data_IF_566388636024
#
_entry.id   IF_566388636024
#
_cell.length_a   1.000
_cell.length_b   1.000
_cell.length_c   1.000
_cell.angle_alpha   90.00
_cell.angle_beta   90.00
_cell.angle_gamma   90.00
#
_symmetry.space_group_name_H-M   'P 1'
#
loop_
_entity.id
_entity.type
_entity.pdbx_description
1 polymer ?
#
# COMPACT_ATOMS: atom_id res chain seq x y z
N UNK A 1 -19.84 30.50 -16.82
CA UNK A 1 -18.79 30.70 -16.35
C UNK A 1 -18.74 31.38 -15.33
N UNK A 2 -19.57 30.88 -14.02
CA UNK A 2 -19.57 31.67 -12.75
C UNK A 2 -19.22 31.35 -11.06
N UNK A 3 -19.25 29.77 -11.41
CA UNK A 3 -18.96 28.86 -10.66
C UNK A 3 -17.35 27.88 -9.89
N UNK A 4 -16.83 28.31 -10.93
CA UNK A 4 -15.46 27.60 -11.68
C UNK A 4 -15.45 26.16 -11.45
N UNK A 5 -16.82 25.45 -11.72
CA UNK A 5 -17.25 23.89 -12.58
C UNK A 5 -16.57 23.92 -13.74
N UNK A 6 -15.65 22.47 -13.84
CA UNK A 6 -15.33 22.11 -14.93
C UNK A 6 -15.73 21.10 -15.04
N UNK A 7 -15.94 20.26 -16.14
CA UNK A 7 -15.84 18.82 -16.11
C UNK A 7 -14.80 18.45 -15.71
N UNK A 8 -14.42 17.20 -14.94
CA UNK A 8 -13.41 16.83 -14.39
C UNK A 8 -13.86 14.63 -14.53
N UNK A 9 -12.93 14.24 -14.72
CA UNK A 9 -12.86 13.01 -14.32
C UNK A 9 -13.53 12.46 -12.67
N UNK A 10 -14.09 11.42 -12.96
CA UNK A 10 -14.25 11.32 -10.99
C UNK A 10 -12.91 10.95 -10.69
N UNK A 11 -12.73 10.95 -9.26
CA UNK A 11 -11.47 10.36 -8.55
C UNK A 11 -11.83 8.91 -7.85
N UNK A 12 -11.47 8.01 -8.20
CA UNK A 12 -11.57 6.68 -7.46
C UNK A 12 -11.34 6.90 -6.11
N UNK A 13 -12.51 6.48 -5.30
CA UNK A 13 -12.17 6.33 -3.89
C UNK A 13 -13.26 5.35 -3.22
N UNK A 14 -12.19 4.84 -2.29
CA UNK A 14 -13.84 3.57 -2.02
C UNK A 14 -15.05 4.21 -1.22
N UNK A 15 -16.08 3.59 -1.57
CA UNK A 15 -17.39 4.00 -0.90
C UNK A 15 -17.40 4.18 0.34
N UNK A 16 -16.99 4.90 1.41
CA UNK A 16 -17.13 4.78 2.92
C UNK A 16 -19.02 4.67 3.34
N UNK A 17 -19.52 4.08 4.09
CA UNK A 17 -20.54 3.73 4.74
C UNK A 17 -20.23 4.89 5.86
N UNK A 18 -21.83 4.76 6.17
CA UNK A 18 -22.03 5.79 7.09
C UNK A 18 -21.08 5.35 8.82
N UNK A 19 -21.53 3.64 8.84
CA UNK A 19 -21.26 2.74 9.75
C UNK A 19 -19.14 3.04 10.44
N UNK A 20 -19.17 2.89 8.68
CA UNK A 20 -17.71 2.58 8.61
C UNK A 20 -16.53 4.65 9.22
N UNK A 21 -17.35 5.89 8.34
CA UNK A 21 -17.44 6.95 8.80
C UNK A 21 -17.38 7.19 10.14
N UNK A 22 -18.24 6.70 11.00
CA UNK A 22 -18.18 7.18 12.55
C UNK A 22 -17.25 6.07 12.91
N UNK A 23 -16.53 5.03 12.48
CA UNK A 23 -15.90 3.74 12.91
C UNK A 23 -14.26 4.62 12.56
N UNK A 24 -13.96 5.37 11.52
CA UNK A 24 -12.94 5.95 10.94
C UNK A 24 -12.50 7.23 12.00
N UNK A 25 -13.82 7.74 12.07
CA UNK A 25 -14.19 9.39 12.95
C UNK A 25 -13.18 8.77 14.68
N UNK A 26 -14.34 7.80 15.30
CA UNK A 26 -13.34 7.55 15.96
C UNK A 26 -12.43 7.44 16.75
N UNK A 27 -11.79 6.29 15.57
CA UNK A 27 -10.21 5.79 15.66
C UNK A 27 -9.38 7.15 15.32
N UNK A 28 -10.09 8.33 14.60
CA UNK A 28 -8.67 9.36 14.45
C UNK A 28 -9.17 9.93 16.06
N UNK A 29 -9.99 10.05 17.18
CA UNK A 29 -10.31 10.27 17.51
C UNK A 29 -9.13 10.08 19.02
N UNK A 30 -9.43 8.74 18.89
CA UNK A 30 -8.39 7.89 19.92
C UNK A 30 -6.80 8.08 19.64
N UNK A 31 -6.41 8.46 18.34
CA UNK A 31 -4.91 8.50 17.91
C UNK A 31 -4.51 9.98 17.38
N UNK A 32 -5.32 10.89 17.43
CA UNK A 32 -5.25 12.46 16.89
C UNK A 32 -4.13 12.83 17.95
N UNK A 33 -4.05 12.71 19.26
CA UNK A 33 -2.95 12.97 20.15
C UNK A 33 -1.78 12.42 20.52
N UNK A 34 -1.38 10.84 19.56
CA UNK A 34 0.08 10.29 19.28
C UNK A 34 1.05 11.15 18.85
N UNK A 35 2.02 11.25 19.52
CA UNK A 35 3.10 12.45 18.99
C UNK A 35 4.23 11.53 17.87
N UNK A 36 4.37 12.36 16.88
CA UNK A 36 5.44 11.32 16.18
C UNK A 36 5.79 10.61 16.32
N UNK A 37 6.98 10.54 17.54
CA UNK A 37 7.63 9.52 18.25
C UNK A 37 6.83 8.54 18.34
N UNK A 38 5.61 8.62 19.00
CA UNK A 38 4.77 7.09 18.95
C UNK A 38 4.51 6.68 17.82
N UNK A 39 4.42 7.11 16.44
CA UNK A 39 3.90 6.78 15.40
C UNK A 39 5.11 6.49 14.82
N UNK A 40 6.37 6.55 14.81
CA UNK A 40 7.63 6.06 14.57
C UNK A 40 7.63 4.67 15.06
N UNK A 41 6.91 4.35 16.10
CA UNK A 41 6.69 2.91 16.75
C UNK A 41 5.98 1.89 15.90
N UNK A 42 5.19 2.31 15.03
CA UNK A 42 4.10 1.74 14.08
C UNK A 42 4.84 1.45 12.83
N UNK A 43 4.88 0.14 12.80
CA UNK A 43 5.69 -0.47 11.11
C UNK A 43 3.89 -0.39 10.85
N UNK A 44 3.90 -0.31 9.18
CA UNK A 44 2.59 -0.09 8.00
C UNK A 44 2.60 -1.36 7.32
N UNK A 45 1.83 -1.91 6.73
CA UNK A 45 1.94 -2.97 5.88
C UNK A 45 0.67 -3.10 4.98
N UNK A 46 0.90 -3.75 3.93
CA UNK A 46 -0.36 -3.75 2.94
C UNK A 46 0.18 -4.65 1.44
N UNK A 47 -0.86 -5.48 0.94
CA UNK A 47 -0.72 -5.88 -0.39
C UNK A 47 -1.16 -5.11 -1.45
N UNK A 48 -0.53 -5.14 -2.81
CA UNK A 48 -0.72 -4.59 -3.95
C UNK A 48 -0.46 -5.38 -4.97
N UNK A 49 -0.80 -5.02 -6.06
CA UNK A 49 -0.72 -6.40 -7.47
C UNK A 49 -0.20 -5.23 -8.49
N UNK A 50 0.59 -5.23 -9.16
CA UNK A 50 1.20 -5.06 -9.95
C UNK A 50 1.75 -5.60 -11.41
N UNK A 51 0.62 -5.47 -12.52
CA UNK A 51 -0.02 -5.98 -14.10
C UNK A 51 1.73 -5.68 -14.81
N UNK A 52 2.29 -6.91 -15.41
CA UNK A 52 3.33 -6.76 -16.37
C UNK A 52 3.34 -6.01 -17.55
N UNK A 53 1.61 -6.35 -18.46
CA UNK A 53 1.01 -5.20 -19.08
C UNK A 53 0.02 -4.12 -18.62
N UNK A 54 0.41 -2.63 -18.42
CA UNK A 54 -0.67 -2.05 -18.08
C UNK A 54 -1.94 -1.92 -18.85
N UNK A 55 -3.06 -2.36 -18.57
CA UNK A 55 -4.24 -2.57 -19.09
C UNK A 55 -4.92 -0.64 -19.55
N UNK A 56 -4.57 -0.08 -18.49
CA UNK A 56 -4.95 1.42 -18.23
C UNK A 56 -3.63 2.54 -18.69
N UNK A 57 -4.13 3.50 -19.09
CA UNK A 57 -3.54 4.54 -19.50
C UNK A 57 -3.47 4.77 -21.23
N UNK A 58 -3.73 5.64 -22.06
CA UNK A 58 -3.22 5.93 -23.26
C UNK A 58 -2.00 6.52 -23.43
N UNK A 59 -1.26 5.62 -24.13
CA UNK A 59 -0.20 5.91 -24.65
C UNK A 59 0.09 6.78 -26.29
N UNK A 60 -0.08 7.88 -26.05
CA UNK A 60 0.18 8.23 -27.46
C UNK A 60 2.03 8.36 -27.92
N UNK A 61 1.75 8.07 -29.02
CA UNK A 61 2.69 8.05 -29.84
C UNK A 61 2.62 8.54 -31.38
N UNK A 62 3.81 9.76 -31.49
CA UNK A 62 3.73 10.30 -33.04
C UNK A 62 4.37 9.73 -33.99
N UNK A 63 3.07 9.69 -34.66
CA UNK A 63 3.45 8.84 -35.87
C UNK A 63 2.85 9.30 -36.94
N UNK A 64 3.23 9.09 -38.57
CA UNK A 64 2.53 9.14 -39.47
C UNK A 64 1.37 7.90 -39.84
N UNK A 65 0.63 8.27 -40.59
CA UNK A 65 -0.64 7.28 -40.96
C UNK A 65 0.04 5.77 -41.35
N UNK A 66 1.50 6.07 -42.16
CA UNK A 66 2.11 4.66 -42.88
C UNK A 66 2.86 4.13 -41.69
N UNK A 67 3.33 4.77 -40.43
CA UNK A 67 3.88 4.00 -38.86
C UNK A 67 2.77 3.54 -38.52
N UNK A 68 1.11 3.39 -38.83
CA UNK A 68 0.55 2.58 -37.54
C UNK A 68 0.61 1.54 -37.28
N UNK A 69 1.56 0.54 -37.83
CA UNK A 69 1.51 -0.85 -37.75
C UNK A 69 2.94 -1.02 -37.22
N UNK A 70 3.34 0.28 -37.17
CA UNK A 70 5.50 0.06 -37.15
C UNK A 70 5.45 -0.69 -35.69
N UNK A 71 6.29 -1.67 -35.52
CA UNK A 71 6.15 -2.45 -34.01
C UNK A 71 6.74 -0.78 -33.26
N UNK A 72 7.36 -0.26 -33.09
CA UNK A 72 7.85 0.97 -32.24
C UNK A 72 6.76 1.71 -31.87
N UNK A 73 4.88 2.08 -32.65
CA UNK A 73 4.35 2.41 -32.86
C UNK A 73 3.08 1.58 -32.46
N UNK A 74 3.26 0.61 -31.92
CA UNK A 74 2.37 -0.18 -31.08
C UNK A 74 2.53 -0.41 -29.42
N UNK A 75 1.21 -0.23 -29.16
CA UNK A 75 1.10 -0.78 -27.85
C UNK A 75 0.67 -1.81 -27.77
N UNK A 76 1.98 -2.74 -26.98
CA UNK A 76 1.54 -4.31 -26.62
C UNK A 76 0.85 -4.66 -26.27
N UNK A 77 -0.40 -5.81 -26.65
CA UNK A 77 -1.30 -6.00 -25.69
C UNK A 77 -1.58 -7.42 -25.51
N UNK A 78 -1.44 -8.42 -24.66
CA UNK A 78 -1.69 -9.63 -24.66
C UNK A 78 -3.30 -9.98 -24.15
N UNK A 79 -3.52 -10.99 -24.95
CA UNK A 79 -5.11 -11.57 -24.40
C UNK A 79 -5.39 -11.49 -22.61
N UNK A 80 -4.39 -11.84 -22.18
CA UNK A 80 -5.06 -12.22 -20.67
C UNK A 80 -3.92 -11.11 -19.93
N UNK A 81 -3.43 -10.45 -20.45
CA UNK A 81 -3.05 -8.73 -19.56
C UNK A 81 -1.76 -9.30 -19.28
N UNK A 82 -1.04 -10.14 -19.17
CA UNK A 82 0.39 -10.69 -19.38
C UNK A 82 0.63 -11.24 -17.86
N UNK A 83 -0.60 -11.46 -16.97
CA UNK A 83 0.01 -11.57 -15.51
C UNK A 83 0.07 -10.66 -14.45
N UNK A 84 -0.37 -11.21 -13.40
CA UNK A 84 0.24 -9.65 -12.15
C UNK A 84 0.97 -10.57 -11.33
N UNK A 85 1.85 -9.50 -10.64
CA UNK A 85 2.54 -9.65 -9.52
C UNK A 85 1.77 -9.50 -8.45
N UNK A 86 1.33 -10.10 -7.35
CA UNK A 86 0.83 -9.84 -6.09
C UNK A 86 2.44 -9.63 -4.90
N UNK A 87 2.48 -8.67 -3.98
CA UNK A 87 3.77 -8.35 -3.34
C UNK A 87 2.38 -7.85 -2.29
N UNK A 88 2.98 -8.63 -0.77
CA UNK A 88 3.18 -7.67 0.35
C UNK A 88 4.54 -6.99 0.41
N UNK A 89 4.54 -5.90 1.23
CA UNK A 89 5.24 -5.27 1.90
C UNK A 89 4.72 -4.92 3.07
N UNK A 90 5.84 -4.12 3.89
CA UNK A 90 5.99 -3.54 5.45
C UNK A 90 6.96 -2.58 4.98
N UNK A 91 6.49 -1.50 5.99
CA UNK A 91 7.96 0.27 6.03
C UNK A 91 7.53 0.29 7.65
N UNK A 92 9.03 0.60 8.04
CA UNK A 92 9.08 1.34 9.55
C UNK A 92 9.37 2.45 9.38
N UNK A 93 9.29 3.89 10.15
CA UNK A 93 10.15 4.86 9.99
C UNK A 93 12.06 4.93 9.84
N UNK A 94 12.25 3.48 10.30
CA UNK A 94 13.86 3.48 9.90
C UNK A 94 14.34 3.05 8.86
N UNK A 95 12.80 2.36 7.74
CA UNK A 95 13.47 1.69 6.99
C UNK A 95 12.83 0.87 5.86
N UNK A 96 12.69 0.94 4.77
CA UNK A 96 12.04 0.06 3.98
C UNK A 96 12.32 -1.42 4.66
N UNK A 97 11.14 -2.21 4.54
CA UNK A 97 10.48 -3.62 5.31
C UNK A 97 11.16 -4.30 4.60
N UNK A 98 10.46 -5.71 4.65
CA UNK A 98 10.65 -6.68 3.61
C UNK A 98 9.65 -6.71 3.19
N UNK A 99 9.81 -6.96 1.49
CA UNK A 99 8.82 -7.47 0.62
C UNK A 99 8.72 -8.72 0.02
N UNK A 100 7.17 -9.13 0.23
CA UNK A 100 7.10 -10.63 -0.27
C UNK A 100 6.46 -10.72 -1.44
N UNK A 101 6.26 -11.60 -2.72
CA UNK A 101 6.02 -12.28 -3.46
C UNK A 101 5.08 -12.90 -3.20
N UNK A 102 4.03 -12.57 -2.97
CA UNK A 102 2.66 -13.62 -3.01
C UNK A 102 2.56 -14.73 -3.71
N UNK A 103 2.02 -15.77 -3.71
CA UNK A 103 2.15 -16.60 -4.98
C UNK A 103 0.37 -17.58 -4.73
N UNK A 104 -0.26 -17.89 -5.96
CA UNK A 104 -1.37 -18.15 -5.57
C UNK A 104 -2.90 -17.37 -4.55
N UNK A 105 -3.28 -18.35 -4.42
CA UNK A 105 -4.33 -17.61 -3.46
C UNK A 105 -3.89 -17.51 -1.91
N UNK A 106 -4.10 -16.22 -1.51
CA UNK A 106 -3.71 -15.74 -0.37
C UNK A 106 -5.26 -16.45 0.66
N UNK A 107 -4.51 -16.61 2.30
CA UNK A 107 -5.44 -17.58 3.04
C UNK A 107 -4.90 -16.89 4.56
N UNK A 108 -5.36 -17.11 5.20
CA UNK A 108 -4.66 -16.62 6.84
C UNK A 108 -3.58 -17.42 7.03
N UNK A 109 -3.91 -18.65 6.38
CA UNK A 109 -2.42 -19.37 6.70
C UNK A 109 -1.41 -18.81 6.71
N UNK A 110 -1.18 -18.31 5.09
CA UNK A 110 0.30 -17.78 4.09
C UNK A 110 0.11 -16.03 4.93
N UNK A 111 -0.95 -15.82 5.75
CA UNK A 111 -0.58 -14.53 5.90
C UNK A 111 0.12 -14.81 7.45
N UNK A 112 -0.35 -15.79 8.42
CA UNK A 112 -0.09 -16.21 9.29
C UNK A 112 1.83 -16.41 9.24
N UNK A 113 2.27 -17.08 7.80
CA UNK A 113 3.23 -17.38 7.74
C UNK A 113 3.98 -16.18 7.40
N UNK A 114 3.21 -15.22 6.69
CA UNK A 114 4.10 -14.06 6.63
C UNK A 114 4.16 -12.79 7.89
N UNK A 115 3.71 -12.83 8.62
CA UNK A 115 4.09 -12.43 10.02
C UNK A 115 4.91 -13.25 10.60
N UNK A 116 4.79 -14.62 11.08
CA UNK A 116 6.37 -15.30 11.54
C UNK A 116 7.37 -15.09 11.13
N UNK A 117 7.73 -14.89 9.60
CA UNK A 117 8.79 -15.38 9.05
C UNK A 117 9.10 -13.88 8.43
N UNK A 118 8.37 -12.90 8.31
CA UNK A 118 8.90 -10.95 8.18
C UNK A 118 8.57 -10.24 8.99
N UNK A 119 6.87 -10.48 9.72
CA UNK A 119 6.88 -9.07 10.63
C UNK A 119 7.28 -8.91 12.48
N UNK A 120 7.57 -10.48 12.72
CA UNK A 120 8.34 -10.81 13.79
C UNK A 120 9.62 -10.86 14.44
N UNK A 121 10.44 -11.30 13.66
CA UNK A 121 11.77 -11.13 13.41
C UNK A 121 11.63 -9.36 13.19
N UNK A 122 11.31 -8.80 11.92
CA UNK A 122 11.40 -7.30 12.38
C UNK A 122 10.82 -6.40 13.56
N UNK A 123 10.15 -7.12 14.13
CA UNK A 123 9.74 -6.31 15.44
C UNK A 123 10.56 -6.57 16.53
N UNK A 124 11.27 -7.90 16.51
CA UNK A 124 12.46 -8.16 17.33
C UNK A 124 13.67 -7.31 17.77
N UNK A 125 13.99 -7.22 15.92
CA UNK A 125 15.13 -6.17 15.15
C UNK A 125 14.74 -4.20 16.19
N UNK A 126 13.75 -4.03 15.30
CA UNK A 126 13.78 -2.77 15.21
C UNK A 126 12.78 -2.09 16.98
N UNK A 127 12.32 -3.13 17.68
CA UNK A 127 11.42 -2.96 18.89
C UNK A 127 12.01 -4.23 19.85
N UNK A 128 13.21 -4.23 19.95
CA UNK A 128 13.50 -5.42 21.03
C UNK A 128 12.90 -5.02 22.31
N UNK A 129 12.26 -4.09 23.04
CA UNK A 129 11.66 -3.53 24.24
C UNK A 129 10.38 -3.91 24.29
N UNK A 130 9.59 -4.29 23.21
CA UNK A 130 8.60 -4.77 22.79
C UNK A 130 7.21 -3.54 22.98
N UNK A 131 7.48 -2.72 22.63
CA UNK A 131 7.01 -1.24 22.25
C UNK A 131 6.41 -0.94 20.63
N UNK A 132 6.29 -2.01 19.91
CA UNK A 132 6.56 -2.32 18.09
C UNK A 132 4.32 -2.35 18.19
N UNK A 133 4.70 -1.72 17.23
CA UNK A 133 3.08 -1.32 16.98
C UNK A 133 3.14 -2.06 15.43
N UNK A 134 2.54 -3.26 14.72
CA UNK A 134 1.77 -3.50 13.55
C UNK A 134 0.63 -3.33 13.25
N UNK A 135 0.72 -2.58 12.28
CA UNK A 135 -1.06 -1.90 11.54
C UNK A 135 -0.84 -3.19 10.20
N UNK A 136 -1.77 -3.84 10.09
CA UNK A 136 -2.64 -4.44 8.59
C UNK A 136 -4.08 -3.83 8.67
N UNK A 137 -4.52 -3.98 7.39
CA UNK A 137 -6.18 -3.45 7.01
C UNK A 137 -6.83 -4.48 7.25
N UNK A 138 -7.94 -4.63 7.98
CA UNK A 138 -8.99 -5.25 8.60
C UNK A 138 -9.84 -6.35 7.55
N UNK A 139 -8.92 -6.57 6.40
CA UNK A 139 -9.53 -7.92 5.65
C UNK A 139 -9.71 -9.25 6.18
N UNK A 140 -10.53 -9.49 5.50
CA UNK A 140 -11.05 -11.28 6.13
C UNK A 140 -10.11 -12.33 6.59
N UNK A 141 -8.54 -11.61 5.30
CA UNK A 141 -7.59 -12.81 5.97
C UNK A 141 -7.12 -12.18 6.87
N UNK A 142 -6.97 -10.96 7.35
CA UNK A 142 -6.26 -10.75 8.71
C UNK A 142 -6.83 -10.66 9.71
N UNK A 143 -8.36 -10.54 9.46
CA UNK A 143 -9.41 -11.09 10.91
C UNK A 143 -9.47 -12.47 10.82
N UNK A 144 -8.46 -13.48 9.76
CA UNK A 144 -8.76 -14.64 10.54
C UNK A 144 -8.17 -15.81 11.89
N UNK A 145 -9.12 -16.51 11.80
CA UNK A 145 -8.63 -17.10 13.89
C UNK A 145 -7.47 -17.33 13.78
N UNK A 146 -6.49 -18.03 12.65
CA UNK A 146 -5.25 -18.41 12.74
C UNK A 146 -4.54 -17.55 13.29
N UNK A 147 -4.76 -16.15 12.40
CA UNK A 147 -4.01 -14.85 12.32
C UNK A 147 -4.21 -13.73 13.92
N UNK A 148 -5.43 -14.06 14.32
CA UNK A 148 -5.62 -13.80 15.63
C UNK A 148 -5.23 -14.04 16.25
N UNK A 149 -5.47 -15.56 16.69
CA UNK A 149 -4.08 -16.44 17.26
C UNK A 149 -2.98 -16.08 16.99
N UNK A 150 -2.84 -15.87 16.35
CA UNK A 150 -0.50 -15.36 16.07
C UNK A 150 -0.66 -14.38 16.89
N UNK A 151 -1.48 -13.16 16.86
CA UNK A 151 -1.16 -12.11 17.61
C UNK A 151 -1.33 -12.49 19.40
N UNK A 152 -2.55 -13.06 19.57
CA UNK A 152 -2.72 -13.58 21.15
C UNK A 152 -1.46 -14.39 21.56
N UNK A 153 -0.86 -15.10 20.85
CA UNK A 153 0.31 -15.96 21.22
C UNK A 153 1.62 -15.29 21.05
N UNK A 154 1.88 -13.77 20.59
CA UNK A 154 2.68 -12.49 20.49
C UNK A 154 2.24 -11.11 21.08
N UNK A 155 1.78 -11.40 22.13
CA UNK A 155 0.83 -9.85 22.66
C UNK A 155 1.65 -9.26 23.25
N UNK A 156 2.47 -9.90 23.94
CA UNK A 156 4.11 -9.16 24.61
C UNK A 156 5.05 -8.72 23.78
N UNK A 157 5.03 -8.91 22.46
CA UNK A 157 6.22 -8.65 21.64
C UNK A 157 5.56 -7.73 20.49
N UNK A 158 4.52 -8.07 19.92
CA UNK A 158 3.66 -6.98 18.88
C UNK A 158 2.10 -6.45 19.30
N UNK A 159 2.61 -5.42 19.35
CA UNK A 159 0.98 -4.72 19.79
C UNK A 159 -0.01 -4.65 18.12
N UNK A 160 -1.30 -5.45 17.85
CA UNK A 160 -1.54 -4.97 17.18
C UNK A 160 -2.97 -3.99 16.57
N UNK A 161 -2.23 -3.42 15.81
CA UNK A 161 -2.97 -1.37 15.65
C UNK A 161 -4.81 -1.92 14.98
N UNK A 162 -5.28 -1.35 15.92
CA UNK A 162 -7.05 -1.75 15.58
C UNK A 162 -7.04 -0.95 14.82
N UNK A 163 -7.67 -1.47 13.07
CA UNK A 163 -7.91 -0.59 11.95
C UNK A 163 -9.15 -0.35 11.59
N UNK A 164 -9.71 1.42 11.01
CA UNK A 164 -11.23 0.97 10.64
C UNK A 164 -10.84 0.91 9.31
N UNK A 165 -11.76 -0.28 8.71
CA UNK A 165 -12.35 -0.33 7.65
C UNK A 165 -12.72 0.49 6.75
N UNK A 166 -12.22 0.01 5.45
CA UNK A 166 -11.86 1.28 3.97
C UNK A 166 -11.51 2.68 4.35
N UNK A 167 -10.18 2.48 4.96
CA UNK A 167 -9.14 3.18 5.19
C UNK A 167 -7.84 3.81 4.47
N UNK A 168 -7.93 3.43 3.35
CA UNK A 168 -6.43 3.59 2.50
C UNK A 168 -5.78 4.90 2.47
N UNK A 169 -6.54 6.14 2.80
CA UNK A 169 -6.28 7.17 2.93
C UNK A 169 -5.24 7.76 4.04
N UNK A 170 -5.48 6.84 5.14
CA UNK A 170 -4.93 6.62 6.83
C UNK A 170 -3.69 5.89 6.60
N UNK A 171 -3.61 4.69 5.68
CA UNK A 171 -2.45 4.02 5.54
C UNK A 171 -1.63 4.66 4.74
N UNK A 172 0.38 4.72 5.22
CA UNK A 172 1.19 5.30 4.63
C UNK A 172 1.63 4.79 3.31
N UNK A 173 1.48 3.25 3.37
CA UNK A 173 2.12 2.52 2.33
C UNK A 173 1.56 2.95 1.02
N UNK A 174 0.17 3.57 1.05
CA UNK A 174 -0.56 3.49 -0.34
C UNK A 174 0.09 4.65 -1.41
N UNK A 175 0.38 5.52 -0.98
CA UNK A 175 1.48 6.27 -2.03
C UNK A 175 2.79 5.21 -2.16
N UNK A 176 3.32 4.63 -1.24
CA UNK A 176 4.82 4.09 -2.06
C UNK A 176 4.36 3.04 -3.43
N UNK A 177 3.40 2.51 -3.44
CA UNK A 177 3.06 1.43 -4.25
C UNK A 177 2.68 2.52 -5.93
N UNK A 178 2.12 3.90 -5.60
CA UNK A 178 2.62 4.37 -7.20
C UNK A 178 3.71 5.28 -7.18
N UNK A 179 4.84 5.22 -6.43
CA UNK A 179 6.06 5.51 -6.32
C UNK A 179 6.54 3.98 -6.77
N UNK A 180 6.56 2.99 -6.77
CA UNK A 180 6.99 1.85 -6.99
C UNK A 180 6.48 1.14 -8.34
N UNK A 181 5.10 1.73 -8.70
CA UNK A 181 4.54 1.92 -9.71
C UNK A 181 5.17 2.66 -10.93
N UNK A 182 5.82 3.60 -10.69
CA UNK A 182 6.29 4.82 -11.61
C UNK A 182 7.66 4.23 -11.55
N UNK A 183 8.63 4.21 -10.89
CA UNK A 183 9.60 3.35 -10.78
C UNK A 183 9.89 1.71 -11.73
N UNK A 184 8.82 1.34 -11.75
CA UNK A 184 8.77 0.27 -12.25
C UNK A 184 8.62 0.53 -14.53
N UNK A 185 7.84 1.56 -14.44
CA UNK A 185 7.44 2.22 -15.53
C UNK A 185 8.96 2.99 -16.07
N UNK A 186 9.84 3.34 -15.15
CA UNK A 186 10.69 4.21 -15.69
C UNK A 186 12.41 3.27 -15.74
N UNK A 187 12.37 1.71 -15.30
CA UNK A 187 13.38 0.58 -15.65
C UNK A 187 13.30 0.39 -16.95
N UNK A 188 14.76 0.77 -17.89
CA UNK A 188 15.02 0.23 -18.68
C UNK A 188 16.03 -0.83 -18.71
N UNK A 189 15.85 -1.89 -19.69
CA UNK A 189 14.68 -2.49 -20.18
C UNK A 189 13.83 -2.50 -19.19
N UNK A 190 12.09 -2.59 -19.96
CA UNK A 190 10.96 -2.82 -19.11
C UNK A 190 10.80 -4.31 -18.57
N UNK A 191 10.56 -4.74 -17.45
CA UNK A 191 10.16 -6.36 -17.69
C UNK A 191 9.48 -6.78 -18.31
N UNK A 192 10.16 -7.98 -19.03
CA UNK A 192 9.27 -8.75 -20.07
C UNK A 192 8.67 -10.31 -19.75
N UNK A 193 8.96 -10.06 -18.61
CA UNK A 193 8.26 -11.57 -17.58
C UNK A 193 7.87 -10.88 -16.31
N UNK A 194 6.90 -11.90 -15.90
CA UNK A 194 6.93 -11.85 -14.17
C UNK A 194 7.64 -12.24 -13.05
N UNK A 195 8.71 -12.77 -13.83
CA UNK A 195 10.14 -13.09 -13.16
C UNK A 195 10.80 -11.81 -12.61
N UNK A 196 10.89 -11.23 -14.08
CA UNK A 196 11.34 -9.95 -14.00
C UNK A 196 10.71 -8.60 -13.57
N UNK A 197 9.39 -8.68 -13.48
CA UNK A 197 8.54 -7.95 -13.02
C UNK A 197 9.01 -8.31 -10.97
N UNK A 198 9.19 -9.25 -10.96
CA UNK A 198 8.75 -9.72 -9.67
C UNK A 198 9.99 -8.98 -8.92
N UNK A 199 11.14 -9.17 -9.56
CA UNK A 199 12.70 -8.97 -9.45
C UNK A 199 12.88 -7.54 -9.21
N UNK A 200 12.34 -6.59 -10.32
CA UNK A 200 12.62 -4.82 -10.00
C UNK A 200 11.54 -4.21 -8.89
N UNK A 201 10.48 -5.22 -8.44
CA UNK A 201 9.62 -4.52 -7.69
C UNK A 201 10.14 -4.67 -6.73
N UNK A 202 11.08 -6.15 -6.24
CA UNK A 202 11.89 -6.40 -5.11
C UNK A 202 13.15 -4.90 -4.69
N UNK A 203 13.86 -4.99 -5.97
CA UNK A 203 15.03 -3.83 -6.47
C UNK A 203 14.72 -2.65 -6.00
N UNK A 204 13.45 -2.23 -6.65
CA UNK A 204 13.11 -0.55 -6.43
C UNK A 204 12.32 -0.20 -5.35
N UNK A 205 12.18 -1.26 -4.41
CA UNK A 205 11.56 -1.08 -3.15
C UNK A 205 12.40 -0.36 -2.42
N UNK A 206 13.50 -1.68 -2.37
CA UNK A 206 14.69 -1.11 -1.10
C UNK A 206 15.39 0.01 -2.08
N UNK A 207 15.32 0.58 -3.09
CA UNK A 207 15.40 2.33 -3.45
C UNK A 207 14.82 3.20 -3.02
N UNK A 208 13.97 2.89 -2.81
CA UNK A 208 13.07 3.68 -2.58
C UNK A 208 13.82 5.11 -1.03
N UNK A 209 13.61 6.21 -1.49
CA UNK A 209 14.69 6.97 -0.59
C UNK A 209 14.05 6.76 1.06
N UNK A 210 14.80 6.89 2.54
CA UNK A 210 14.23 6.52 3.38
C UNK A 210 13.60 8.25 4.08
N UNK A 211 13.99 9.55 3.47
CA UNK A 211 13.65 10.27 3.37
C UNK A 211 11.86 10.28 2.93
N UNK A 212 11.67 9.72 1.71
CA UNK A 212 10.18 9.73 1.56
C UNK A 212 9.34 8.55 2.32
N UNK A 213 9.96 7.51 2.88
CA UNK A 213 9.13 7.41 4.28
C UNK A 213 9.24 7.78 5.25
N UNK A 214 10.07 8.81 5.65
CA UNK A 214 9.67 9.12 6.66
C UNK A 214 8.87 10.42 6.86
N UNK A 215 8.75 11.05 5.53
CA UNK A 215 7.76 12.51 5.16
C UNK A 215 6.28 12.26 5.35
N UNK A 216 5.91 10.55 5.03
CA UNK A 216 4.77 10.29 5.33
C UNK A 216 4.44 9.59 6.52
N UNK A 217 5.02 9.08 7.52
CA UNK A 217 4.59 9.17 9.10
C UNK A 217 4.53 10.89 9.32
N UNK A 218 5.61 11.56 9.21
CA UNK A 218 5.16 13.03 9.64
C UNK A 218 4.18 13.76 8.89
N UNK A 219 3.04 13.15 7.64
CA UNK A 219 2.20 13.25 7.37
C UNK A 219 0.68 12.13 8.15
N UNK A 220 0.96 11.69 9.19
CA UNK A 220 -0.09 10.81 9.59
C UNK A 220 -0.78 12.09 10.55
N UNK A 221 -0.37 12.76 11.52
CA UNK A 221 -1.40 13.59 12.14
C UNK A 221 -2.28 14.92 11.27
N UNK A 222 -1.59 15.06 9.66
CA UNK A 222 -2.79 15.71 8.84
C UNK A 222 -3.75 14.65 8.42
N UNK A 223 -3.41 13.57 8.03
CA UNK A 223 -4.44 12.81 7.80
C UNK A 223 -5.55 12.53 8.38
N UNK A 224 -5.12 12.38 9.45
CA UNK A 224 -6.15 12.25 10.53
C UNK A 224 -7.18 13.34 10.76
N UNK A 225 -6.53 14.64 11.01
CA UNK A 225 -7.28 15.72 10.90
C UNK A 225 -8.41 16.04 9.51
N UNK A 226 -7.99 15.66 8.43
CA UNK A 226 -8.56 15.15 7.20
C UNK A 226 -9.52 14.93 7.50
N UNK A 227 -9.32 13.62 7.96
CA UNK A 227 -10.87 12.44 8.11
C UNK A 227 -11.68 13.23 9.03
N UNK A 228 -11.04 13.30 10.18
CA UNK A 228 -11.76 14.28 10.77
C UNK A 228 -12.72 15.12 10.83
N UNK A 229 -12.29 16.30 9.40
CA UNK A 229 -12.95 17.25 8.81
C UNK A 229 -13.74 16.85 7.98
N UNK A 230 -13.52 15.51 7.01
CA UNK A 230 -14.23 15.09 6.25
C UNK A 230 -15.74 14.09 7.40
N UNK A 231 -16.08 14.12 8.41
CA UNK A 231 -16.80 13.93 9.63
C UNK A 231 -16.80 12.05 8.97
N UNK A 232 -15.60 11.01 8.76
CA UNK A 232 -14.84 10.41 8.26
C UNK A 232 -15.41 9.99 6.62
N UNK A 233 -15.41 10.82 6.34
CA UNK A 233 -15.60 10.63 4.36
C UNK A 233 -14.21 10.35 3.95
N UNK A 234 -14.22 10.22 2.43
CA UNK A 234 -12.89 10.23 2.05
C UNK A 234 -12.16 11.33 2.02
N UNK A 235 -10.48 11.30 1.84
CA UNK A 235 -9.64 12.79 2.29
C UNK A 235 -8.77 12.74 1.04
N UNK A 236 -8.10 13.89 0.64
CA UNK A 236 -7.73 13.95 -0.72
C UNK A 236 -6.40 12.71 -0.78
N UNK A 237 -5.89 12.31 0.33
CA UNK A 237 -4.90 11.15 0.82
C UNK A 237 -5.14 10.07 0.31
#
# INVERSE_FOLDING_TARGET
HKENIYGRTAIPKPLVTDANAKRRVEWCHNHKTWSIDKWKTVIWSDESSFTLFPTTGRVHVWRTPAQAYDPDCLHPTVKHGGGSVMVWAAVSWFSAGPMVTLKGRITGEKYREVLADQVHPMMQILFPAGDGIFEDDNAPIHAARVVQSWFDEHEDEVEHLPWPAQSPDLNIIEPLWSILELSIRNRYPPPASLTELSQYLHEEWYNIPLNTIQNLYDSIPRRIQAVLHAKGGPTPY
#
